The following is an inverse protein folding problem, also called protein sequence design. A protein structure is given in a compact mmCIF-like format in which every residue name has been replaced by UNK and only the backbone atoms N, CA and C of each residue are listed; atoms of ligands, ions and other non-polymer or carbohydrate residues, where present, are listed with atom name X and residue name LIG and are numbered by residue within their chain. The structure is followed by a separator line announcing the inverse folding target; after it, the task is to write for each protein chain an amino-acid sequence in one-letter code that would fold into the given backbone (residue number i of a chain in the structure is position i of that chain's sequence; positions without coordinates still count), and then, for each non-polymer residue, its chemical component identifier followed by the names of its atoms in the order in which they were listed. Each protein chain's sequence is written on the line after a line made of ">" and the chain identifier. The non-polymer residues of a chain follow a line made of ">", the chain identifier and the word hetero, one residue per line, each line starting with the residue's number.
data_IF_127960348577
#
_entry.id   IF_127960348577
#
_cell.length_a   1.000
_cell.length_b   1.000
_cell.length_c   1.000
_cell.angle_alpha   90.00
_cell.angle_beta   90.00
_cell.angle_gamma   90.00
#
_symmetry.space_group_name_H-M   'P 1'
#
loop_
_entity.id
_entity.type
_entity.pdbx_description
1 polymer ?
#
# COMPACT_ATOMS: atom_id res chain seq x y z
N UNK A 1 11.01 -6.86 -36.77
CA UNK A 1 11.39 -6.52 -35.31
C UNK A 1 10.58 -6.81 -34.68
N UNK A 2 11.01 -7.73 -33.52
CA UNK A 2 10.07 -8.61 -32.23
C UNK A 2 9.81 -7.72 -31.38
N UNK A 3 8.12 -7.41 -31.33
CA UNK A 3 7.35 -6.92 -30.34
C UNK A 3 7.68 -7.68 -29.75
N UNK A 4 8.56 -7.85 -28.32
CA UNK A 4 8.26 -8.93 -27.31
C UNK A 4 6.99 -7.89 -26.31
N UNK A 5 5.52 -8.51 -27.05
CA UNK A 5 4.75 -7.98 -26.02
C UNK A 5 4.68 -9.17 -24.67
N UNK A 6 5.79 -8.86 -24.05
CA UNK A 6 5.98 -9.44 -22.32
C UNK A 6 4.38 -9.02 -22.35
N UNK A 7 3.75 -9.81 -21.75
CA UNK A 7 1.99 -9.82 -21.54
C UNK A 7 2.24 -9.83 -19.96
N UNK A 8 3.35 -9.19 -19.72
CA UNK A 8 3.18 -9.36 -17.67
C UNK A 8 2.12 -8.06 -17.35
N UNK A 9 0.95 -8.66 -17.32
CA UNK A 9 -0.59 -8.06 -16.86
C UNK A 9 0.32 -7.93 -15.41
N UNK A 10 1.42 -7.76 -15.05
CA UNK A 10 1.88 -7.22 -13.63
C UNK A 10 1.59 -5.66 -13.54
N UNK A 11 1.08 -4.73 -13.08
CA UNK A 11 0.73 -3.37 -13.10
C UNK A 11 1.67 -3.59 -11.65
N UNK A 12 2.28 -2.09 -11.51
CA UNK A 12 2.85 -1.40 -10.32
C UNK A 12 2.54 -0.06 -10.30
N UNK A 13 1.83 0.50 -9.18
CA UNK A 13 1.11 1.55 -9.01
C UNK A 13 1.75 1.81 -8.07
N UNK A 14 2.76 3.13 -7.78
CA UNK A 14 3.07 3.94 -6.58
C UNK A 14 1.65 5.25 -6.25
N UNK A 15 1.70 4.40 -4.79
CA UNK A 15 0.52 5.55 -4.19
C UNK A 15 1.04 5.95 -2.87
N UNK A 16 0.37 6.88 -1.70
CA UNK A 16 0.32 7.09 -0.56
C UNK A 16 -0.77 7.03 -0.25
N UNK A 17 -0.28 6.01 1.48
CA UNK A 17 -0.91 5.59 2.45
C UNK A 17 -0.97 5.92 3.74
N UNK A 18 -2.21 6.47 4.10
CA UNK A 18 -1.96 6.59 5.79
C UNK A 18 -2.16 5.47 6.34
N UNK A 19 -0.99 4.64 7.31
CA UNK A 19 -1.64 3.64 8.03
C UNK A 19 -1.84 3.93 9.52
N UNK A 20 -2.80 3.36 10.30
CA UNK A 20 -3.17 3.49 11.21
C UNK A 20 -2.62 2.61 12.15
N UNK A 21 -1.28 2.47 13.35
CA UNK A 21 -0.72 1.76 13.67
C UNK A 21 -1.04 2.00 15.14
N UNK A 22 -1.63 0.99 16.09
CA UNK A 22 -1.96 1.31 17.58
C UNK A 22 -1.04 1.28 18.25
N UNK A 23 -0.92 2.35 19.18
CA UNK A 23 0.37 2.38 20.04
C UNK A 23 0.60 0.91 21.04
N UNK A 24 2.08 0.33 20.58
CA UNK A 24 1.81 -1.41 21.05
C UNK A 24 2.08 -2.10 20.14
N UNK A 25 1.50 -1.81 19.12
CA UNK A 25 1.65 -2.57 17.50
C UNK A 25 3.01 -3.40 17.47
N UNK A 26 3.13 -4.41 17.74
CA UNK A 26 4.27 -5.53 16.92
C UNK A 26 4.86 -4.91 15.62
N UNK A 27 6.02 -4.87 15.74
CA UNK A 27 6.97 -4.29 14.99
C UNK A 27 6.71 -2.86 13.89
N UNK A 28 7.80 -2.11 12.81
CA UNK A 28 7.76 -1.23 12.64
C UNK A 28 6.27 -1.03 11.74
N UNK A 29 6.62 0.72 11.72
CA UNK A 29 5.46 0.85 10.90
C UNK A 29 4.78 0.63 9.91
N UNK A 30 6.66 0.78 9.09
CA UNK A 30 6.57 -0.07 7.56
C UNK A 30 6.07 -1.53 7.32
N UNK A 31 6.24 -2.00 8.21
CA UNK A 31 6.02 -3.18 8.32
C UNK A 31 4.45 -3.81 8.61
N UNK A 32 3.98 -2.81 9.68
CA UNK A 32 2.61 -2.93 9.32
C UNK A 32 1.63 -2.28 8.74
N UNK A 33 2.33 -1.51 7.54
CA UNK A 33 1.83 -0.90 6.78
C UNK A 33 1.49 -2.29 5.44
N UNK A 34 3.11 -3.03 5.18
CA UNK A 34 3.57 -3.93 3.96
C UNK A 34 2.66 -5.06 4.44
N UNK A 35 2.51 -5.11 5.37
CA UNK A 35 1.24 -6.56 6.02
C UNK A 35 -0.29 -6.63 5.93
N UNK A 36 -0.07 -5.04 5.99
CA UNK A 36 -1.83 -4.89 5.80
C UNK A 36 -2.14 -4.66 4.09
N UNK A 37 -1.47 -3.79 3.72
CA UNK A 37 -1.42 -3.71 1.87
C UNK A 37 -1.68 -4.67 1.48
N UNK A 38 -0.50 -6.22 1.68
CA UNK A 38 -0.02 -7.34 0.97
C UNK A 38 -1.84 -8.30 1.33
N UNK A 39 -2.54 -7.78 2.27
CA UNK A 39 -3.78 -8.52 2.93
C UNK A 39 -4.62 -8.10 1.23
N UNK A 40 -4.81 -7.13 0.98
CA UNK A 40 -5.68 -6.46 -0.26
C UNK A 40 -6.00 -7.55 -1.50
N UNK A 41 -6.95 -7.90 -1.73
CA UNK A 41 -7.51 -8.39 -2.69
C UNK A 41 -6.68 -8.23 -4.08
N UNK A 42 -5.68 -9.38 -4.75
CA UNK A 42 -5.53 -9.25 -5.92
C UNK A 42 -4.29 -7.87 -6.13
N UNK A 43 -3.42 -7.63 -4.61
CA UNK A 43 -2.45 -7.28 -4.72
C UNK A 43 -0.87 -8.60 -4.60
N UNK A 44 -0.06 -8.45 -5.54
CA UNK A 44 0.64 -9.34 -5.40
C UNK A 44 1.49 -8.94 -4.59
N UNK A 45 2.35 -8.11 -4.54
CA UNK A 45 3.68 -7.66 -3.71
C UNK A 45 3.19 -5.78 -3.51
N UNK A 46 3.71 -5.70 -2.09
CA UNK A 46 3.99 -4.51 -1.86
C UNK A 46 5.06 -3.91 -1.06
N UNK A 47 5.47 -3.02 -1.70
CA UNK A 47 7.09 -2.20 -1.13
C UNK A 47 6.88 -0.82 -0.68
N UNK A 48 7.36 -0.72 0.66
CA UNK A 48 7.30 0.50 0.84
C UNK A 48 8.37 1.51 0.71
N UNK A 49 8.56 2.14 -0.19
CA UNK A 49 9.62 3.10 -0.87
C UNK A 49 10.14 3.95 0.29
N UNK A 50 8.92 4.80 1.15
CA UNK A 50 9.54 6.03 1.91
C UNK A 50 8.60 6.34 2.73
N UNK A 51 9.13 6.45 4.34
CA UNK A 51 7.96 7.50 4.67
C UNK A 51 8.02 8.72 4.90
N UNK A 52 6.76 9.47 4.53
CA UNK A 52 6.62 10.89 4.27
C UNK A 52 6.64 11.20 5.45
N UNK A 53 5.01 11.01 6.10
CA UNK A 53 4.84 11.50 7.51
C UNK A 53 4.45 10.47 8.34
N UNK A 54 4.58 11.03 9.99
CA UNK A 54 4.05 10.51 10.97
C UNK A 54 3.30 11.70 12.08
N UNK A 55 2.43 11.33 12.11
CA UNK A 55 1.24 11.64 13.36
C UNK A 55 1.19 11.07 14.46
N UNK A 56 1.63 10.85 15.52
CA UNK A 56 1.70 10.17 16.83
C UNK A 56 0.44 10.96 17.58
N UNK A 57 -0.27 9.78 17.86
CA UNK A 57 -1.56 10.37 18.22
C UNK A 57 -1.64 9.57 19.89
N UNK A 58 -2.60 9.59 20.64
CA UNK A 58 -2.91 9.68 21.97
C UNK A 58 -3.13 7.87 21.95
N UNK A 59 -4.04 7.39 21.23
CA UNK A 59 -4.10 5.90 21.23
C UNK A 59 -2.98 5.09 19.57
N UNK A 60 -2.77 6.04 18.91
CA UNK A 60 -1.88 4.80 17.79
C UNK A 60 -1.50 5.93 16.96
N UNK A 61 -0.56 5.94 16.24
CA UNK A 61 0.36 6.70 15.33
C UNK A 61 -0.05 6.17 13.89
N UNK A 62 -0.45 7.45 13.31
CA UNK A 62 -1.12 7.51 11.79
C UNK A 62 0.53 7.60 11.03
N UNK A 63 0.87 7.41 10.12
CA UNK A 63 1.91 6.73 9.50
C UNK A 63 2.10 6.89 7.82
N UNK A 64 1.81 8.22 7.42
CA UNK A 64 1.92 8.10 6.24
C UNK A 64 3.30 7.87 5.42
N UNK A 65 3.09 6.55 4.95
CA UNK A 65 3.71 6.11 3.93
C UNK A 65 3.78 5.95 2.15
N UNK A 66 4.72 6.12 1.22
CA UNK A 66 4.60 6.02 0.09
C UNK A 66 5.03 4.79 -0.06
N UNK A 67 3.88 4.12 -1.02
CA UNK A 67 4.11 2.27 -1.48
C UNK A 67 3.83 2.18 -2.47
N UNK A 68 4.38 1.18 -3.78
CA UNK A 68 4.93 0.37 -4.65
C UNK A 68 4.26 -0.87 -4.83
N UNK A 69 2.77 -0.78 -4.97
CA UNK A 69 1.86 -1.91 -5.40
C UNK A 69 2.41 -2.64 -6.25
N UNK A 70 2.41 -4.00 -6.77
CA UNK A 70 2.35 -4.83 -7.59
C UNK A 70 1.18 -5.51 -7.58
N UNK A 71 0.22 -5.62 -8.54
CA UNK A 71 -0.94 -5.79 -8.86
C UNK A 71 -0.68 -7.44 -10.09
N UNK A 72 -1.23 -8.36 -10.47
CA UNK A 72 -1.03 -9.35 -11.19
C UNK A 72 -2.02 -9.04 -12.63
N UNK A 73 -2.62 -8.41 -12.40
CA UNK A 73 -3.93 -7.77 -13.64
C UNK A 73 -3.59 -6.22 -13.63
N UNK A 74 -4.18 -5.98 -14.88
CA UNK A 74 -3.94 -4.65 -14.97
C UNK A 74 -5.30 -3.44 -14.31
N UNK A 75 -5.09 -3.23 -13.48
CA UNK A 75 -6.19 -2.77 -12.78
C UNK A 75 -5.83 -0.69 -12.70
N UNK A 76 -6.87 -0.05 -12.63
CA UNK A 76 -6.64 1.29 -12.32
C UNK A 76 -6.32 1.78 -10.77
N UNK A 77 -5.50 2.97 -10.81
CA UNK A 77 -5.01 3.44 -9.53
C UNK A 77 -5.90 3.72 -8.61
N UNK A 78 -7.54 3.90 -8.86
CA UNK A 78 -8.34 4.36 -8.40
C UNK A 78 -8.96 2.75 -7.48
N UNK A 79 -8.86 1.76 -8.21
CA UNK A 79 -9.08 0.14 -7.93
C UNK A 79 -8.80 -0.17 -6.76
N UNK A 80 -7.20 0.31 -7.23
CA UNK A 80 -6.26 -0.20 -6.00
C UNK A 80 -6.23 0.30 -5.03
N UNK A 81 -6.53 1.71 -5.04
CA UNK A 81 -6.81 3.05 -3.77
C UNK A 81 -8.33 2.47 -3.10
N UNK A 82 -9.04 2.22 -3.45
CA UNK A 82 -10.75 1.39 -3.26
C UNK A 82 -10.23 0.36 -2.19
N UNK A 83 -9.34 -0.84 -3.00
CA UNK A 83 -9.58 -2.21 -1.97
C UNK A 83 -8.35 -1.76 -1.62
N UNK A 84 -7.50 -1.14 -0.96
CA UNK A 84 -6.40 -0.59 -0.03
C UNK A 84 -7.27 0.55 1.20
N UNK A 85 -8.43 1.03 0.65
CA UNK A 85 -8.87 1.82 1.70
C UNK A 85 -10.12 0.98 2.61
N UNK A 86 -10.61 -0.22 1.55
CA UNK A 86 -11.35 -1.13 2.01
C UNK A 86 -10.38 -1.85 3.88
N UNK A 87 -8.93 -1.88 4.02
CA UNK A 87 -8.68 -2.50 4.74
C UNK A 87 -8.74 -1.47 6.57
N UNK A 88 -9.05 -2.29 7.42
CA UNK A 88 -9.11 -1.56 8.81
C UNK A 88 -7.91 -0.87 9.01
N UNK A 89 -7.82 0.44 9.14
CA UNK A 89 -6.85 1.34 10.05
C UNK A 89 -6.19 1.30 8.74
N UNK A 90 -6.31 1.69 7.17
CA UNK A 90 -5.93 2.27 6.41
C UNK A 90 -6.65 3.36 5.73
N UNK A 91 -5.81 4.28 5.37
CA UNK A 91 -6.60 5.40 4.85
C UNK A 91 -5.74 5.68 3.11
N UNK A 92 -6.12 6.33 2.17
CA UNK A 92 -5.45 6.62 0.94
C UNK A 92 -5.80 7.75 0.75
N UNK A 93 -4.54 8.71 0.45
CA UNK A 93 -4.20 10.17 0.59
C UNK A 93 -4.49 10.26 -1.09
N UNK A 94 -4.82 10.96 -1.81
CA UNK A 94 -5.13 11.11 -3.10
C UNK A 94 -4.05 12.53 -3.52
#
# INVERSE_FOLDING_TARGET
>A
MAITSDNDTRQTTTLVVTVRVPNGADGDLTTNAERRLSRADGILAVTVEALQELQPGLSATEATVRVTVETGEARTTQSVEDTLAGQTGVEVTD
#
